data_IF_891528046585
#
_entry.id   IF_891528046585
#
_cell.length_a   1.000
_cell.length_b   1.000
_cell.length_c   1.000
_cell.angle_alpha   90.00
_cell.angle_beta   90.00
_cell.angle_gamma   90.00
#
_symmetry.space_group_name_H-M   'P 1'
#
loop_
_entity.id
_entity.type
_entity.pdbx_description
1 polymer ?
#
# COMPACT_ATOMS: atom_id res chain seq x y z
N UNK A 1 24.71 9.94 -4.51
CA UNK A 1 25.46 9.60 -3.56
C UNK A 1 25.33 10.95 -2.59
N UNK A 2 25.88 12.38 -3.12
CA UNK A 2 25.88 13.35 -2.30
C UNK A 2 24.48 13.71 -2.06
N UNK A 3 23.47 13.60 -2.75
CA UNK A 3 21.82 13.84 -2.25
C UNK A 3 21.60 13.48 -1.08
N UNK A 4 21.80 11.71 -1.12
CA UNK A 4 21.55 11.26 -0.16
C UNK A 4 22.12 11.53 1.53
N UNK A 5 23.21 11.78 1.61
CA UNK A 5 23.61 12.51 2.90
C UNK A 5 23.06 13.34 3.80
N UNK A 6 21.83 14.04 3.06
CA UNK A 6 21.45 15.44 3.58
C UNK A 6 19.92 15.04 4.04
N UNK A 7 19.54 13.89 3.80
CA UNK A 7 18.27 13.47 4.80
C UNK A 7 18.71 12.11 5.66
N UNK A 8 19.84 12.08 5.99
CA UNK A 8 20.08 11.55 7.06
C UNK A 8 19.43 11.70 8.90
N UNK A 9 18.95 12.98 8.22
CA UNK A 9 18.67 13.58 10.27
C UNK A 9 17.41 14.31 9.81
N UNK A 10 16.34 14.04 8.66
CA UNK A 10 15.41 14.76 8.41
C UNK A 10 14.37 13.78 8.19
N UNK A 11 13.61 13.69 8.98
CA UNK A 11 12.02 12.67 9.15
C UNK A 11 11.50 12.73 7.55
N UNK A 12 11.35 11.72 6.76
CA UNK A 12 10.34 11.65 5.45
C UNK A 12 9.59 10.84 5.39
N UNK A 13 8.42 11.02 5.52
CA UNK A 13 7.11 10.44 5.12
C UNK A 13 6.58 10.22 3.56
N UNK A 14 7.05 8.65 3.49
CA UNK A 14 6.53 8.56 1.55
C UNK A 14 5.72 7.36 2.02
N UNK A 15 4.28 8.18 0.96
CA UNK A 15 3.25 8.00 0.65
C UNK A 15 3.39 7.16 -0.90
N UNK A 16 2.93 5.59 -0.63
CA UNK A 16 2.99 5.05 -2.02
C UNK A 16 1.13 4.21 -1.69
N UNK A 17 0.52 4.12 -3.21
CA UNK A 17 -0.50 3.32 -3.40
C UNK A 17 -0.14 2.06 -4.38
N UNK A 18 0.23 0.91 -3.42
CA UNK A 18 0.52 -0.17 -4.54
C UNK A 18 -0.39 -0.85 -5.51
N UNK A 19 -1.79 -0.29 -5.35
CA UNK A 19 -2.40 -0.90 -6.50
C UNK A 19 -1.90 -0.10 -7.73
N UNK A 20 -1.70 0.93 -7.75
CA UNK A 20 -1.20 2.35 -8.76
C UNK A 20 -1.48 2.87 -9.23
N UNK A 21 -3.13 2.46 -9.48
CA UNK A 21 -4.38 3.36 -9.91
C UNK A 21 -5.14 3.21 -9.09
N UNK A 22 -6.27 3.92 -9.36
CA UNK A 22 -7.78 4.06 -8.52
C UNK A 22 -8.59 2.70 -9.43
N UNK A 23 -8.71 2.16 -8.25
CA UNK A 23 -9.62 1.07 -8.18
C UNK A 23 -11.21 1.26 -9.00
N UNK A 24 -11.58 -0.21 -10.21
CA UNK A 24 -12.60 0.21 -10.91
C UNK A 24 -12.55 -1.39 -11.17
N UNK A 25 -14.20 -1.89 -11.07
CA UNK A 25 -14.79 -3.27 -11.14
C UNK A 25 -14.24 -3.50 -12.89
N UNK A 26 -13.97 -3.04 -13.57
CA UNK A 26 -13.12 -3.29 -14.95
C UNK A 26 -12.04 -3.86 -14.82
N UNK A 27 -10.84 -2.72 -14.14
CA UNK A 27 -9.54 -3.40 -13.50
C UNK A 27 -8.82 -4.68 -12.65
N UNK A 28 -10.49 -4.52 -11.88
CA UNK A 28 -9.79 -5.66 -10.99
C UNK A 28 -10.37 -6.81 -11.71
N UNK A 29 -11.21 -6.99 -12.96
CA UNK A 29 -11.56 -7.88 -13.83
C UNK A 29 -10.53 -8.32 -14.69
N UNK A 30 -9.83 -7.38 -15.44
CA UNK A 30 -8.99 -7.55 -16.17
C UNK A 30 -7.75 -8.41 -15.72
N UNK A 31 -7.59 -7.51 -14.22
CA UNK A 31 -6.21 -7.95 -13.13
C UNK A 31 -6.51 -9.45 -12.71
N UNK A 32 -8.00 -10.04 -12.58
CA UNK A 32 -8.28 -11.36 -12.38
C UNK A 32 -7.57 -11.01 -10.65
N UNK A 33 -8.19 -10.01 -9.99
CA UNK A 33 -8.06 -9.78 -8.67
C UNK A 33 -8.70 -11.16 -7.90
N UNK A 34 -7.97 -11.50 -6.80
CA UNK A 34 -7.97 -12.72 -5.87
C UNK A 34 -8.82 -12.03 -4.63
N UNK A 35 -8.82 -10.05 -4.94
CA UNK A 35 -9.69 -9.58 -4.21
C UNK A 35 -10.91 -9.13 -4.28
N UNK A 36 -11.98 -9.15 -3.35
CA UNK A 36 -12.98 -8.12 -3.65
C UNK A 36 -13.43 -6.86 -3.96
N UNK A 37 -12.17 -6.13 -3.21
CA UNK A 37 -12.62 -4.89 -3.00
C UNK A 37 -11.45 -4.24 -3.34
N UNK A 38 -10.15 -4.68 -3.89
CA UNK A 38 -9.06 -4.52 -4.53
C UNK A 38 -8.16 -4.86 -5.70
N UNK A 39 -7.62 -4.06 -6.06
CA UNK A 39 -7.06 -5.00 -7.41
C UNK A 39 -5.58 -5.12 -6.54
N UNK A 40 -4.80 -6.11 -7.79
CA UNK A 40 -3.61 -6.66 -7.27
C UNK A 40 -2.15 -5.48 -6.95
N UNK A 41 -1.66 -6.06 -5.33
CA UNK A 41 -0.70 -5.05 -4.92
C UNK A 41 0.91 -5.43 -6.18
N UNK A 42 0.78 -4.25 -6.74
CA UNK A 42 2.41 -3.82 -6.76
C UNK A 42 3.61 -3.47 -6.05
N UNK A 43 3.98 -4.85 -5.66
CA UNK A 43 5.05 -4.79 -4.42
C UNK A 43 6.28 -4.28 -4.85
N UNK A 44 6.90 -4.07 -6.08
CA UNK A 44 8.18 -3.27 -6.30
C UNK A 44 8.52 -1.76 -5.42
N UNK A 45 7.87 -0.89 -5.50
CA UNK A 45 7.85 0.26 -4.91
C UNK A 45 8.25 0.33 -3.77
N UNK A 46 6.97 -0.50 -2.86
CA UNK A 46 7.40 -0.88 -1.41
C UNK A 46 8.77 -1.43 -1.12
N UNK A 47 8.85 -2.79 -1.64
CA UNK A 47 10.09 -3.58 -1.98
C UNK A 47 11.33 -2.72 -2.00
N UNK A 48 11.61 -1.55 -2.93
CA UNK A 48 12.66 -0.57 -2.79
C UNK A 48 12.89 -0.12 -1.90
N UNK A 49 11.53 0.83 -1.49
CA UNK A 49 11.63 1.67 -0.22
C UNK A 49 12.22 1.15 1.08
N UNK A 50 11.77 -0.57 1.26
CA UNK A 50 12.01 -0.88 2.69
C UNK A 50 13.85 -1.45 2.53
N UNK A 51 14.44 -1.61 0.94
CA UNK A 51 15.63 -2.27 1.06
C UNK A 51 16.59 -1.11 1.18
N UNK A 52 15.88 0.02 0.51
CA UNK A 52 16.71 1.39 0.86
C UNK A 52 16.93 1.94 2.31
N UNK A 53 15.72 2.12 2.85
CA UNK A 53 15.54 2.59 4.64
C UNK A 53 16.83 1.81 5.58
N UNK A 54 16.02 -0.11 5.23
CA UNK A 54 16.49 -0.58 6.22
C UNK A 54 16.20 -0.14 7.55
N UNK A 55 17.24 -0.24 8.33
CA UNK A 55 17.27 0.11 9.74
C UNK A 55 16.79 1.45 10.18
N UNK A 56 16.39 2.18 9.31
CA UNK A 56 16.33 3.85 9.42
C UNK A 56 14.61 3.85 8.99
N UNK A 57 13.81 3.41 8.76
CA UNK A 57 12.56 2.94 8.63
C UNK A 57 11.52 2.81 10.62
N UNK A 58 11.50 4.12 10.71
CA UNK A 58 10.36 4.13 12.08
C UNK A 58 9.14 3.15 12.08
N UNK A 59 8.61 2.94 10.62
CA UNK A 59 7.41 2.15 10.64
C UNK A 59 7.12 2.34 9.66
N UNK A 60 5.60 1.67 9.13
CA UNK A 60 4.92 1.67 7.77
C UNK A 60 3.28 1.90 8.35
N UNK A 61 2.81 2.82 7.89
CA UNK A 61 1.28 3.36 8.25
C UNK A 61 0.32 2.63 7.57
N UNK A 62 -0.12 1.41 7.36
CA UNK A 62 -1.05 1.22 6.46
C UNK A 62 -2.38 1.26 6.74
N UNK A 63 -2.77 2.19 5.41
CA UNK A 63 -3.92 3.09 5.42
C UNK A 63 -4.71 2.26 4.18
N UNK A 64 -6.19 2.23 4.65
CA UNK A 64 -7.37 1.23 4.19
C UNK A 64 -8.47 2.91 3.98
N UNK A 65 -8.98 3.27 2.91
CA UNK A 65 -9.82 4.19 2.57
C UNK A 65 -10.97 3.36 1.95
N UNK A 66 -12.46 3.57 2.20
CA UNK A 66 -13.74 3.10 1.62
C UNK A 66 -14.44 3.88 1.37
N UNK A 67 -15.77 3.66 0.66
CA UNK A 67 -16.41 5.33 0.42
C UNK A 67 -17.64 4.63 0.36
N UNK A 68 -18.58 4.58 1.30
CA UNK A 68 -19.43 3.32 1.76
C UNK A 68 -20.60 4.22 0.57
N UNK A 69 -20.85 5.39 -0.16
CA UNK A 69 -21.61 6.13 -1.36
C UNK A 69 -21.43 5.55 -2.18
N UNK A 70 -20.43 4.83 -2.71
CA UNK A 70 -20.10 4.52 -4.16
C UNK A 70 -19.11 5.04 -4.18
N UNK A 71 -18.97 5.38 -6.21
CA UNK A 71 -17.71 5.99 -6.71
C UNK A 71 -17.71 7.26 -6.26
N UNK A 72 -16.46 7.77 -6.32
CA UNK A 72 -16.11 9.64 -5.70
C UNK A 72 -15.13 9.72 -6.91
N UNK A 73 -15.78 10.99 -7.47
CA UNK A 73 -14.86 12.03 -8.32
C UNK A 73 -13.89 12.76 -7.32
N UNK A 74 -12.92 13.27 -7.70
CA UNK A 74 -12.52 14.29 -7.25
C UNK A 74 -13.39 15.98 -7.20
N UNK A 75 -13.94 16.04 -8.53
CA UNK A 75 -14.70 17.27 -7.78
C UNK A 75 -16.02 16.83 -6.83
N UNK A 76 -16.14 15.89 -7.08
CA UNK A 76 -17.20 15.42 -5.68
C UNK A 76 -16.91 15.70 -4.45
N UNK A 77 -14.96 15.53 -4.24
CA UNK A 77 -14.45 15.53 -3.02
C UNK A 77 -14.51 17.19 -2.94
N UNK A 78 -14.07 17.98 -3.65
CA UNK A 78 -13.69 19.32 -3.46
C UNK A 78 -14.71 20.08 -3.55
N UNK A 79 -16.15 19.50 -3.98
CA UNK A 79 -17.32 20.22 -3.55
C UNK A 79 -18.10 20.42 -2.54
N UNK A 80 -17.22 18.58 -1.50
CA UNK A 80 -18.10 18.60 -0.24
C UNK A 80 -19.27 17.77 -0.70
N UNK A 81 -19.17 17.18 -1.66
CA UNK A 81 -20.61 15.87 -2.04
C UNK A 81 -20.18 14.30 -1.39
N UNK A 82 -19.30 14.15 -1.12
CA UNK A 82 -19.11 13.18 -0.25
C UNK A 82 -19.62 12.68 1.32
N UNK A 83 -20.45 12.12 1.33
CA UNK A 83 -21.13 12.35 2.54
C UNK A 83 -20.55 11.48 4.08
N UNK A 84 -19.99 10.74 3.20
CA UNK A 84 -18.96 9.46 4.05
C UNK A 84 -17.54 9.15 3.62
N UNK A 85 -16.82 8.76 4.17
CA UNK A 85 -15.25 8.69 4.00
C UNK A 85 -14.91 7.66 5.40
N UNK A 86 -15.02 6.30 5.46
CA UNK A 86 -13.79 5.83 5.79
C UNK A 86 -12.52 5.04 6.05
N UNK A 87 -12.42 5.46 7.09
CA UNK A 87 -10.83 5.53 7.24
C UNK A 87 -10.22 4.59 8.30
N UNK A 88 -9.22 3.83 7.94
CA UNK A 88 -8.97 2.98 9.06
C UNK A 88 -7.37 2.75 8.80
N UNK A 89 -6.47 3.70 9.55
CA UNK A 89 -5.18 3.38 9.75
C UNK A 89 -4.56 2.86 11.26
N UNK A 90 -3.59 1.57 10.44
CA UNK A 90 -2.70 1.18 11.72
C UNK A 90 -1.45 1.48 11.35
N UNK A 91 -0.22 1.27 12.51
CA UNK A 91 1.13 1.32 12.39
C UNK A 91 1.00 -0.48 12.02
N UNK A 92 2.50 -0.88 11.30
CA UNK A 92 2.71 -2.24 10.96
C UNK A 92 4.26 -1.86 11.04
N UNK A 93 4.99 -3.27 11.49
CA UNK A 93 6.04 -3.36 11.49
C UNK A 93 6.44 -3.98 10.40
N UNK A 94 7.89 -4.24 9.56
CA UNK A 94 7.63 -5.36 8.63
C UNK A 94 8.93 -6.21 9.48
N UNK A 95 8.60 -7.24 8.99
CA UNK A 95 9.90 -7.85 9.12
C UNK A 95 11.08 -7.85 8.76
N UNK A 96 12.19 -8.30 9.87
CA UNK A 96 13.13 -7.48 9.76
C UNK A 96 14.31 -8.02 8.29
N UNK A 97 13.72 -9.47 8.04
CA UNK A 97 13.62 -10.07 7.14
C UNK A 97 13.82 -9.52 5.17
N UNK A 98 12.98 -8.20 5.86
CA UNK A 98 12.37 -7.59 4.08
C UNK A 98 13.12 -6.69 3.96
N UNK A 99 14.11 -6.09 5.20
CA UNK A 99 15.60 -5.15 4.74
C UNK A 99 16.44 -5.73 4.46
N UNK A 100 16.46 -5.60 2.85
CA UNK A 100 17.80 -6.72 2.11
C UNK A 100 17.30 -6.41 0.85
N UNK A 101 18.18 -6.14 -0.04
CA UNK A 101 18.44 -5.71 -1.60
C UNK A 101 17.59 -7.31 -2.12
N UNK A 102 17.52 -8.58 -1.75
CA UNK A 102 17.26 -9.33 -2.58
C UNK A 102 15.13 -9.47 -2.55
N UNK A 103 14.83 -8.73 -2.05
CA UNK A 103 13.42 -8.47 -2.18
C UNK A 103 13.17 -8.04 -3.60
N UNK A 104 13.99 -7.34 -4.19
CA UNK A 104 13.78 -5.94 -5.22
C UNK A 104 14.02 -7.21 -6.64
N UNK A 105 14.60 -8.08 -6.45
CA UNK A 105 15.74 -9.01 -7.66
C UNK A 105 13.90 -10.47 -7.29
N UNK A 106 13.87 -11.00 -8.71
CA UNK A 106 13.16 -12.18 -8.68
C UNK A 106 14.14 -13.41 -7.65
N UNK A 107 13.44 -13.88 -6.93
CA UNK A 107 14.01 -14.95 -5.95
C UNK A 107 13.15 -15.04 -4.81
N UNK A 108 13.39 -16.37 -4.08
CA UNK A 108 12.76 -16.72 -3.12
C UNK A 108 12.35 -15.46 -1.31
N UNK A 109 12.99 -14.94 -1.84
CA UNK A 109 12.93 -13.67 -0.59
C UNK A 109 11.83 -12.96 -1.31
N UNK A 110 11.94 -12.04 -2.33
CA UNK A 110 10.72 -11.43 -2.93
C UNK A 110 9.68 -11.86 -2.87
N UNK A 111 9.49 -13.49 -2.93
CA UNK A 111 8.12 -14.57 -3.22
C UNK A 111 7.83 -14.07 -1.56
N UNK A 112 8.60 -14.99 -0.77
CA UNK A 112 8.18 -14.14 0.73
C UNK A 112 7.64 -12.89 0.98
N UNK A 113 7.92 -11.89 0.54
CA UNK A 113 7.66 -10.94 0.59
C UNK A 113 6.81 -10.22 -0.02
N UNK A 114 6.08 -11.25 -0.75
CA UNK A 114 4.97 -10.81 -1.87
C UNK A 114 3.95 -11.30 -0.89
N UNK A 115 3.96 -12.51 -0.37
CA UNK A 115 3.00 -13.52 0.64
C UNK A 115 2.68 -12.68 1.83
N UNK A 116 3.52 -12.21 2.51
CA UNK A 116 3.50 -10.94 3.30
C UNK A 116 2.29 -10.01 2.92
N UNK A 117 2.62 -9.17 1.73
CA UNK A 117 1.74 -8.33 1.09
C UNK A 117 0.29 -8.79 1.07
N UNK A 118 0.15 -9.66 0.42
CA UNK A 118 -0.71 -10.48 0.29
C UNK A 118 -1.67 -10.61 1.55
N UNK A 119 -0.70 -11.17 2.63
CA UNK A 119 -1.20 -11.10 3.76
C UNK A 119 -2.40 -10.28 4.07
N UNK A 120 -1.57 -8.63 4.13
CA UNK A 120 -1.73 -7.34 4.33
C UNK A 120 -3.41 -7.40 3.48
N UNK A 121 -2.94 -7.35 2.36
CA UNK A 121 -4.13 -7.18 1.38
C UNK A 121 -5.55 -7.89 1.82
N UNK A 122 -5.45 -9.22 2.13
CA UNK A 122 -6.28 -10.56 2.30
C UNK A 122 -6.92 -9.39 3.85
N UNK A 123 -6.29 -8.77 4.91
CA UNK A 123 -6.93 -8.49 6.10
C UNK A 123 -7.56 -6.82 5.70
N UNK A 124 -6.78 -5.98 4.65
CA UNK A 124 -7.50 -4.65 3.32
C UNK A 124 -8.90 -5.51 3.81
N UNK A 125 -9.29 -6.12 2.68
CA UNK A 125 -9.90 -7.10 1.37
C UNK A 125 -11.61 -7.05 2.88
N UNK A 126 -11.04 -7.98 3.47
CA UNK A 126 -12.39 -8.18 4.87
C UNK A 126 -12.30 -7.40 5.66
N UNK A 127 -11.59 -6.33 5.59
CA UNK A 127 -11.97 -5.23 6.66
C UNK A 127 -12.89 -3.70 5.20
N UNK A 128 -12.57 -3.93 4.17
CA UNK A 128 -13.67 -3.42 3.29
C UNK A 128 -15.11 -3.84 3.13
N UNK A 129 -15.06 -4.64 3.53
CA UNK A 129 -16.40 -5.73 3.38
C UNK A 129 -17.24 -5.46 4.87
N UNK A 130 -16.63 -4.79 5.67
CA UNK A 130 -17.67 -3.96 6.88
C UNK A 130 -17.19 -2.65 6.77
N UNK A 131 -17.18 -2.29 5.78
CA UNK A 131 -17.05 -0.41 5.92
C UNK A 131 -18.34 -0.26 4.41
N UNK A 132 -18.96 -1.27 3.39
CA UNK A 132 -18.81 -0.98 2.33
C UNK A 132 -20.36 -1.66 1.87
#
# INVERSE_FOLDING_TARGET
RRACQRYRHIPVAMLTFLEGTRFSEEKRADQESPFRHLLRPRVGAIAFVLASLGDQLDGIIDVTLAYPGGDVTMWDFVCGRVPTIAVRARRIVAPPEFFTAEITEPGPARDRFKIWIDSIWREKDALLSTFL
#
